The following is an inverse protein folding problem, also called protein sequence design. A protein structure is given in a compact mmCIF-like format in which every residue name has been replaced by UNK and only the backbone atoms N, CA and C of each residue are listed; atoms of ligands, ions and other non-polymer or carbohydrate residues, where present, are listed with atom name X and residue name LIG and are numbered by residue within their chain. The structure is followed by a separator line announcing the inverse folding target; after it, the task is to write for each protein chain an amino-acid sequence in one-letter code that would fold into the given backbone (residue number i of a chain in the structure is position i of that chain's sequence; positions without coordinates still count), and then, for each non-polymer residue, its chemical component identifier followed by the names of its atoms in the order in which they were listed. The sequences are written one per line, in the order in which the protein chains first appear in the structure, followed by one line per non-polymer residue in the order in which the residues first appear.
data_IF_366068378620
#
_entry.id   IF_366068378620
#
_cell.length_a   1.000
_cell.length_b   1.000
_cell.length_c   1.000
_cell.angle_alpha   90.00
_cell.angle_beta   90.00
_cell.angle_gamma   90.00
#
_symmetry.space_group_name_H-M   'P 1'
#
loop_
_entity.id
_entity.type
_entity.pdbx_description
1 polymer ?
#
# COMPACT_ATOMS: atom_id res chain seq x y z
N UNK A 1 19.83 -6.63 -2.13
CA UNK A 1 18.72 -5.28 -1.42
C UNK A 1 17.54 -5.91 -1.98
N UNK A 2 16.52 -5.03 -1.42
CA UNK A 2 15.50 -5.36 -1.70
C UNK A 2 14.63 -3.75 -2.49
N UNK A 3 13.27 -3.97 -3.21
CA UNK A 3 12.91 -2.99 -4.05
C UNK A 3 11.49 -2.82 -3.12
N UNK A 4 11.40 -1.52 -3.97
CA UNK A 4 9.78 -1.23 -3.27
C UNK A 4 9.21 -0.68 -5.07
N UNK A 5 8.07 -1.32 -5.64
CA UNK A 5 7.29 -1.18 -6.31
C UNK A 5 5.84 -0.84 -6.00
N UNK A 6 5.65 0.35 -6.63
CA UNK A 6 4.07 1.03 -6.55
C UNK A 6 3.34 0.89 -6.90
N UNK A 7 1.50 0.37 -6.85
CA UNK A 7 0.84 0.22 -8.53
C UNK A 7 -0.07 1.40 -7.83
N UNK A 8 -0.64 1.90 -8.23
CA UNK A 8 -1.64 2.92 -7.88
C UNK A 8 -2.14 3.06 -9.16
N UNK A 9 -3.57 4.09 -8.76
CA UNK A 9 -4.48 4.00 -10.24
C UNK A 9 -5.89 4.19 -9.54
N UNK A 10 -6.61 4.82 -10.56
CA UNK A 10 -8.42 4.73 -10.21
C UNK A 10 -8.77 3.71 -9.52
N UNK A 11 -9.91 3.04 -9.10
CA UNK A 11 -10.92 2.27 -8.58
C UNK A 11 -11.18 1.58 -9.84
N UNK A 12 -11.19 0.67 -10.11
CA UNK A 12 -11.62 -0.18 -11.58
C UNK A 12 -10.53 -0.48 -12.36
N UNK A 13 -9.65 0.07 -11.76
CA UNK A 13 -8.08 0.07 -12.84
C UNK A 13 -7.44 -1.24 -12.78
N UNK A 14 -7.45 -2.04 -12.03
CA UNK A 14 -6.68 -3.59 -12.42
C UNK A 14 -6.21 -3.88 -11.28
N UNK A 15 -5.71 -2.88 -10.32
CA UNK A 15 -4.50 -2.60 -9.36
C UNK A 15 -4.41 -4.35 -8.54
N UNK A 16 -5.97 -4.73 -7.88
CA UNK A 16 -5.73 -5.84 -7.46
C UNK A 16 -5.59 -7.02 -8.33
N UNK A 17 -5.69 -7.08 -9.20
CA UNK A 17 -5.55 -8.38 -10.55
C UNK A 17 -4.35 -8.00 -10.83
N UNK A 18 -3.24 -7.01 -10.63
CA UNK A 18 -2.28 -6.61 -11.29
C UNK A 18 -1.37 -7.31 -9.90
N UNK A 19 -1.82 -6.90 -9.10
CA UNK A 19 -0.72 -7.38 -7.71
C UNK A 19 -1.23 -8.77 -7.40
N UNK A 20 -2.02 -9.69 -7.76
CA UNK A 20 -2.09 -10.75 -7.31
C UNK A 20 -1.10 -11.59 -8.32
N UNK A 21 -1.33 -11.17 -9.77
CA UNK A 21 -0.54 -11.75 -10.57
C UNK A 21 0.84 -12.13 -10.24
N UNK A 22 1.01 -10.74 -9.57
CA UNK A 22 2.91 -10.44 -9.19
C UNK A 22 3.09 -11.25 -8.08
N UNK A 23 2.51 -11.26 -7.22
CA UNK A 23 2.25 -12.21 -6.05
C UNK A 23 2.78 -13.75 -6.29
N UNK A 24 2.60 -14.14 -7.27
CA UNK A 24 2.58 -15.32 -7.60
C UNK A 24 4.69 -15.60 -8.00
N UNK A 25 4.92 -14.76 -8.01
CA UNK A 25 6.24 -14.70 -8.14
C UNK A 25 7.06 -15.03 -6.38
N UNK A 26 7.68 -15.99 -5.73
CA UNK A 26 8.20 -15.89 -4.45
C UNK A 26 8.86 -15.16 -4.29
N UNK A 27 9.35 -13.89 -4.50
CA UNK A 27 10.59 -13.00 -4.39
C UNK A 27 8.83 -11.89 -3.87
N UNK A 28 8.22 -12.24 -4.40
CA UNK A 28 7.11 -10.77 -4.77
C UNK A 28 6.48 -10.93 -3.43
N UNK A 29 6.31 -9.92 -2.28
CA UNK A 29 5.66 -9.98 -0.99
C UNK A 29 4.63 -8.52 -1.41
N UNK A 30 3.35 -8.51 -0.59
CA UNK A 30 2.07 -7.36 -1.04
C UNK A 30 2.34 -7.08 0.11
N UNK A 31 2.28 -5.31 0.57
CA UNK A 31 2.70 -4.85 1.90
C UNK A 31 1.05 -4.93 2.54
N UNK A 32 0.59 -5.25 3.82
CA UNK A 32 -0.32 -4.79 4.45
C UNK A 32 -0.44 -3.41 4.90
N UNK A 33 -1.79 -2.78 4.59
CA UNK A 33 -1.61 -1.40 4.95
C UNK A 33 -2.19 -1.28 6.52
N UNK A 34 -2.92 -0.42 6.85
CA UNK A 34 -2.91 -0.23 8.22
C UNK A 34 -4.78 0.72 8.21
N UNK A 35 -5.48 0.60 8.31
CA UNK A 35 -6.50 1.35 8.13
C UNK A 35 -7.55 1.69 9.69
N UNK A 36 -8.32 2.58 9.72
CA UNK A 36 -9.61 3.03 10.41
C UNK A 36 -10.42 2.62 10.37
N UNK A 37 -10.78 1.81 9.36
CA UNK A 37 -12.55 1.04 9.01
C UNK A 37 -12.42 0.27 9.50
N UNK A 38 -13.79 -0.19 9.71
CA UNK A 38 -14.18 -0.99 10.13
C UNK A 38 -14.11 -2.47 9.33
N UNK A 39 -13.35 -4.23 9.54
CA UNK A 39 -13.15 -4.70 8.72
C UNK A 39 -15.06 -5.04 8.18
N UNK A 40 -14.80 -5.54 6.86
CA UNK A 40 -15.76 -6.28 6.09
C UNK A 40 -15.87 -7.67 6.53
N UNK A 41 -17.17 -8.34 6.11
CA UNK A 41 -17.59 -9.74 6.37
C UNK A 41 -16.24 -10.72 6.28
N UNK A 42 -15.45 -10.41 5.40
CA UNK A 42 -14.14 -11.67 5.22
C UNK A 42 -13.21 -11.08 5.19
N UNK A 43 -12.99 -9.64 5.45
CA UNK A 43 -11.59 -9.30 5.88
C UNK A 43 -11.21 -10.19 7.82
N UNK A 44 -9.86 -10.62 7.31
CA UNK A 44 -9.04 -10.78 8.54
C UNK A 44 -8.22 -9.75 8.73
N UNK A 45 -8.16 -9.41 10.19
CA UNK A 45 -6.73 -8.50 10.78
C UNK A 45 -5.55 -9.26 10.20
N UNK A 46 -4.66 -8.43 9.94
CA UNK A 46 -3.64 -8.98 9.31
C UNK A 46 -3.26 -9.53 8.01
N UNK A 47 -4.46 -9.53 7.11
CA UNK A 47 -4.11 -9.96 5.98
C UNK A 47 -4.65 -9.13 4.96
N UNK A 48 -5.83 -8.69 5.12
CA UNK A 48 -6.48 -7.70 4.01
C UNK A 48 -6.12 -6.58 4.66
N UNK A 49 -5.93 -6.03 6.25
CA UNK A 49 -5.31 -4.86 6.59
C UNK A 49 -4.97 -4.94 8.28
N UNK A 50 -4.45 -4.07 8.48
CA UNK A 50 -3.93 -4.17 10.21
C UNK A 50 -5.18 -3.15 10.18
N UNK A 51 -6.14 -3.25 11.15
CA UNK A 51 -7.07 -2.53 11.61
C UNK A 51 -6.98 -2.00 12.87
N UNK A 52 -6.88 -0.70 13.21
CA UNK A 52 -6.78 -0.21 14.26
C UNK A 52 -7.83 0.94 14.14
N UNK A 53 -7.42 1.71 15.66
CA UNK A 53 -8.40 2.39 16.01
C UNK A 53 -7.85 4.01 15.51
N UNK A 54 -8.94 4.89 15.32
CA UNK A 54 -8.29 6.16 14.75
C UNK A 54 -7.67 7.06 15.67
N UNK A 55 -7.03 7.03 17.05
CA UNK A 55 -6.25 7.33 18.10
C UNK A 55 -5.32 6.61 17.89
N UNK A 56 -5.23 5.23 17.59
CA UNK A 56 -3.98 4.87 17.00
C UNK A 56 -3.24 4.90 16.32
N UNK A 57 -4.10 5.33 15.28
CA UNK A 57 -3.73 5.86 13.95
C UNK A 57 -2.77 6.70 13.96
N UNK A 58 -3.27 8.16 14.45
CA UNK A 58 -3.33 9.45 14.98
C UNK A 58 -1.76 9.19 15.56
N UNK A 59 -1.70 8.69 16.50
CA UNK A 59 -0.80 8.54 17.34
C UNK A 59 0.74 7.94 16.66
N UNK A 60 -0.11 7.02 15.76
CA UNK A 60 1.68 6.42 14.45
C UNK A 60 2.07 7.85 13.87
N UNK A 61 0.95 8.70 13.13
CA UNK A 61 1.02 9.98 12.18
C UNK A 61 2.59 10.78 13.01
N UNK A 62 2.35 11.16 14.82
CA UNK A 62 2.76 11.49 15.27
C UNK A 62 4.01 11.20 15.68
N UNK A 63 4.29 9.86 15.77
CA UNK A 63 5.34 8.90 15.85
C UNK A 63 6.31 9.03 14.75
N UNK A 64 5.73 9.69 13.44
CA UNK A 64 6.37 9.20 12.08
C UNK A 64 6.69 7.41 11.54
N UNK A 65 6.14 6.42 12.03
CA UNK A 65 5.65 5.37 12.06
C UNK A 65 5.02 4.72 10.87
N UNK A 66 4.59 5.93 10.45
CA UNK A 66 4.05 5.52 8.27
C UNK A 66 5.15 6.52 7.54
N UNK A 67 5.11 4.92 6.67
CA UNK A 67 5.72 5.63 5.40
C UNK A 67 4.75 6.72 4.75
N UNK A 68 3.62 6.74 4.55
CA UNK A 68 2.27 7.42 4.03
C UNK A 68 1.02 7.19 4.29
N UNK A 69 0.47 7.98 4.74
CA UNK A 69 -0.95 8.09 4.83
C UNK A 69 -1.94 8.83 4.24
N UNK A 70 -3.01 8.26 4.37
CA UNK A 70 -3.89 9.62 3.40
C UNK A 70 -5.46 8.87 4.15
N UNK A 71 -6.65 10.03 3.83
CA UNK A 71 -8.25 9.75 4.22
C UNK A 71 -8.46 9.70 2.74
N UNK A 72 -9.62 8.58 2.86
CA UNK A 72 -10.45 8.27 1.95
C UNK A 72 -11.81 7.66 1.85
N UNK A 73 -12.83 8.48 1.87
CA UNK A 73 -13.95 8.09 2.22
C UNK A 73 -14.45 7.58 3.73
N UNK A 74 -13.49 8.69 4.26
CA UNK A 74 -14.01 8.94 5.79
C UNK A 74 -13.26 7.59 6.92
N UNK A 75 -12.05 7.04 6.64
CA UNK A 75 -11.09 6.37 7.21
C UNK A 75 -9.95 6.55 6.61
N UNK A 76 -9.20 6.52 7.87
CA UNK A 76 -7.51 6.74 7.49
C UNK A 76 -6.74 5.51 6.92
N UNK A 77 -6.22 5.22 5.44
CA UNK A 77 -5.25 4.65 5.70
C UNK A 77 -3.58 4.99 5.36
N UNK A 78 -2.75 3.50 5.37
CA UNK A 78 -1.59 4.21 5.65
C UNK A 78 -0.49 2.91 5.61
N UNK A 79 0.85 2.86 5.43
CA UNK A 79 1.34 2.00 4.83
C UNK A 79 2.68 1.96 6.55
N UNK A 80 3.17 0.80 7.15
CA UNK A 80 3.94 1.33 8.17
C UNK A 80 5.29 1.00 7.34
N UNK A 81 6.27 2.13 8.12
CA UNK A 81 7.42 2.85 7.79
C UNK A 81 8.49 1.74 8.01
N UNK A 82 8.33 0.86 9.12
CA UNK A 82 9.32 -0.43 9.87
C UNK A 82 9.49 -1.42 8.53
N UNK A 83 8.22 -1.70 8.14
CA UNK A 83 7.61 -2.99 7.29
C UNK A 83 8.70 -2.30 5.75
N UNK A 84 8.44 -1.37 5.04
CA UNK A 84 9.16 -1.15 4.03
C UNK A 84 11.01 -1.40 4.42
N UNK A 85 11.36 -0.66 5.52
CA UNK A 85 12.45 -0.78 5.78
C UNK A 85 13.09 -2.73 6.29
N UNK A 86 12.84 -3.28 6.65
CA UNK A 86 12.89 -4.72 6.64
C UNK A 86 12.69 -5.28 5.32
N UNK A 87 11.62 -5.07 4.11
CA UNK A 87 11.51 -5.04 3.01
C UNK A 87 12.49 -5.26 2.57
N UNK A 88 13.14 -3.79 2.49
CA UNK A 88 14.45 -3.02 1.46
C UNK A 88 15.64 -3.87 2.34
N UNK A 89 15.87 -4.41 3.30
CA UNK A 89 16.80 -5.00 3.74
C UNK A 89 16.98 -6.79 3.42
N UNK A 90 15.97 -7.42 2.74
CA UNK A 90 16.00 -8.21 2.08
C UNK A 90 15.82 -8.46 0.82
N UNK A 91 16.07 -9.50 0.37
CA UNK A 91 16.04 -9.85 -1.58
C UNK A 91 15.09 -10.25 -1.98
N UNK A 92 14.03 -8.85 -1.42
CA UNK A 92 12.58 -9.55 -2.19
C UNK A 92 11.93 -8.11 -3.02
N UNK A 93 10.90 -8.04 -3.85
CA UNK A 93 10.17 -7.01 -4.84
C UNK A 93 9.04 -6.81 -3.06
N UNK A 94 8.81 -5.88 -2.76
CA UNK A 94 8.13 -5.21 -1.46
C UNK A 94 6.78 -4.72 -2.52
N UNK A 95 5.88 -4.81 -2.71
CA UNK A 95 4.69 -4.34 -3.31
C UNK A 95 3.66 -3.88 -2.47
N UNK A 96 3.70 -1.92 -3.20
CA UNK A 96 2.70 -1.37 -2.71
C UNK A 96 1.08 -1.03 -3.47
N UNK A 97 -0.37 -1.45 -3.05
CA UNK A 97 -1.26 -1.23 -3.70
C UNK A 97 -1.59 -0.19 -3.32
N UNK A 98 -1.36 1.04 -3.61
CA UNK A 98 -1.72 2.26 -2.71
C UNK A 98 -2.54 3.13 -3.76
N UNK A 99 -3.04 4.64 -3.17
CA UNK A 99 -3.48 5.75 -3.50
C UNK A 99 -2.49 6.86 -4.34
N UNK A 100 -2.89 7.20 -5.25
CA UNK A 100 -1.97 8.34 -5.80
C UNK A 100 -1.15 9.20 -4.91
N UNK A 101 -1.69 9.58 -4.06
CA UNK A 101 -2.04 10.59 -2.79
C UNK A 101 -0.58 10.09 -1.88
N UNK A 102 -0.93 8.51 -1.67
CA UNK A 102 0.33 7.88 -0.50
C UNK A 102 1.66 7.49 -2.03
N UNK A 103 1.21 6.99 -3.24
CA UNK A 103 1.96 6.83 -4.11
C UNK A 103 2.87 8.15 -3.77
N UNK A 104 2.78 8.85 -4.44
CA UNK A 104 3.74 10.31 -3.99
C UNK A 104 4.52 10.37 -2.73
N UNK A 105 3.52 10.30 -1.88
CA UNK A 105 4.61 10.55 -0.78
C UNK A 105 5.93 9.35 -0.36
N UNK A 106 5.73 8.01 -0.79
CA UNK A 106 6.06 7.12 -0.48
C UNK A 106 7.70 7.53 -1.96
N UNK A 107 7.37 8.32 -2.96
CA UNK A 107 8.33 8.33 -4.19
C UNK A 107 8.82 9.36 -3.33
N UNK A 108 8.57 10.63 -2.89
CA UNK A 108 9.45 11.29 -1.97
C UNK A 108 10.27 10.54 -1.25
N UNK A 109 10.13 10.04 -0.36
CA UNK A 109 10.94 8.95 1.12
C UNK A 109 11.84 8.18 0.42
N UNK A 110 11.18 7.45 -0.78
CA UNK A 110 11.94 6.43 -1.74
C UNK A 110 12.27 6.70 -2.78
N UNK A 111 13.18 7.75 -3.47
CA UNK A 111 13.43 7.88 -4.50
C UNK A 111 13.51 6.91 -5.68
N UNK A 112 14.13 5.89 -5.29
CA UNK A 112 14.37 4.76 -6.04
C UNK A 112 13.40 3.79 -6.31
N UNK A 113 12.16 3.88 -5.56
CA UNK A 113 11.03 3.06 -5.53
C UNK A 113 10.52 3.00 -7.22
N UNK A 114 9.93 1.86 -7.65
CA UNK A 114 9.56 2.14 -9.28
C UNK A 114 7.77 2.00 -8.71
N UNK A 115 7.44 3.12 -9.80
CA UNK A 115 6.44 3.30 -9.53
C UNK A 115 5.17 3.00 -11.23
N UNK A 116 4.31 2.31 -10.58
CA UNK A 116 3.54 2.02 -12.02
C UNK A 116 2.04 2.58 -11.78
N UNK A 117 1.75 3.35 -12.54
CA UNK A 117 0.60 4.17 -12.90
C UNK A 117 -0.28 3.05 -13.73
N UNK A 118 -1.63 2.93 -13.28
CA UNK A 118 -2.69 2.04 -13.73
C UNK A 118 -3.76 2.68 -14.69
N UNK A 119 -3.98 2.79 -15.84
CA UNK A 119 -5.59 3.52 -16.51
C UNK A 119 -6.52 2.63 -16.66
N UNK A 120 -7.63 3.10 -16.53
CA UNK A 120 -9.00 2.56 -16.69
C UNK A 120 -9.09 1.70 -18.07
N UNK A 121 -9.80 0.87 -18.59
CA UNK A 121 -9.71 0.60 -20.27
C UNK A 121 -10.76 2.05 -20.71
N UNK A 122 -9.86 1.80 -22.17
CA UNK A 122 -10.30 3.29 -22.89
C UNK A 122 -11.80 2.50 -22.84
N UNK A 123 -12.59 3.24 -23.00
CA UNK A 123 -14.48 3.17 -22.94
C UNK A 123 -15.19 3.42 -24.16
N UNK A 124 -13.96 4.28 -25.35
CA UNK A 124 -14.17 4.11 -26.45
C UNK A 124 -14.60 3.57 -27.75
N UNK A 125 -14.61 2.13 -27.24
CA UNK A 125 -14.28 1.13 -28.55
C UNK A 125 -15.63 0.69 -28.04
#
# INVERSE_FOLDING_TARGET
MGKLVIISGPSGSGKTTICKLLEKDPLVKKSISMTTRLPRHSEKNGKAYHFVSTNDFEEMIQKGELAEHAEYCGSYYGTPMNALREALEKEIIYLLEIEVQGALQIMEKFPEAISIFLLPPDKKT
#
